data_IF_072053241636
#
_entry.id   IF_072053241636
#
_cell.length_a   1.000
_cell.length_b   1.000
_cell.length_c   1.000
_cell.angle_alpha   90.00
_cell.angle_beta   90.00
_cell.angle_gamma   90.00
#
_symmetry.space_group_name_H-M   'P 1'
#
loop_
_entity.id
_entity.type
_entity.pdbx_description
1 polymer ?
#
# COMPACT_ATOMS: atom_id res chain seq x y z
N UNK A 1 -18.47 -7.78 -5.07
CA UNK A 1 -18.32 -6.05 -4.67
C UNK A 1 -19.19 -4.95 -3.90
N UNK A 2 -18.75 -4.39 -3.17
CA UNK A 2 -19.62 -3.76 -1.73
C UNK A 2 -20.23 -2.23 -2.92
N UNK A 3 -21.31 -1.98 -3.22
CA UNK A 3 -21.81 -0.71 -3.78
C UNK A 3 -21.40 0.38 -2.74
N UNK A 4 -20.59 1.68 -4.14
CA UNK A 4 -19.95 2.75 -3.00
C UNK A 4 -21.32 3.64 -2.58
N UNK A 5 -22.38 3.32 -2.83
CA UNK A 5 -23.95 4.29 -2.60
C UNK A 5 -23.24 4.33 -1.17
N UNK A 6 -23.48 3.09 -0.56
CA UNK A 6 -22.89 2.50 1.49
C UNK A 6 -22.17 3.39 1.94
N UNK A 7 -21.44 3.84 1.22
CA UNK A 7 -20.09 5.14 1.49
C UNK A 7 -20.68 5.95 1.46
N UNK A 8 -21.37 6.72 0.28
CA UNK A 8 -21.48 7.74 -0.11
C UNK A 8 -22.99 8.24 1.12
N UNK A 9 -23.57 7.21 1.75
CA UNK A 9 -24.69 7.90 2.47
C UNK A 9 -24.86 7.54 4.33
N UNK A 10 -23.31 7.17 3.76
CA UNK A 10 -22.33 7.17 5.43
C UNK A 10 -21.58 8.23 5.71
N UNK A 11 -21.56 9.56 5.02
CA UNK A 11 -20.48 10.29 4.52
C UNK A 11 -19.20 9.69 4.53
N UNK A 12 -19.06 9.11 4.25
CA UNK A 12 -17.85 8.46 4.46
C UNK A 12 -16.74 8.88 3.30
N UNK A 13 -15.19 9.25 3.47
CA UNK A 13 -14.38 9.63 2.16
C UNK A 13 -14.22 8.73 0.96
N UNK A 14 -14.51 9.53 0.05
CA UNK A 14 -14.86 9.00 -1.70
C UNK A 14 -13.40 9.36 -2.43
N UNK A 15 -12.65 8.64 -2.95
CA UNK A 15 -11.37 9.40 -3.76
C UNK A 15 -11.18 8.46 -5.11
N UNK A 16 -10.86 9.29 -5.74
CA UNK A 16 -10.63 8.44 -7.30
C UNK A 16 -9.03 8.40 -7.13
N UNK A 17 -8.67 7.91 -8.33
CA UNK A 17 -7.63 7.38 -8.67
C UNK A 17 -6.59 8.65 -8.78
N UNK A 18 -6.82 9.51 -9.27
CA UNK A 18 -6.25 11.16 -8.95
C UNK A 18 -5.85 11.42 -7.74
N UNK A 19 -7.08 11.61 -7.05
CA UNK A 19 -7.06 11.96 -5.47
C UNK A 19 -6.40 11.10 -4.91
N UNK A 20 -6.08 9.93 -4.65
CA UNK A 20 -5.02 8.91 -4.20
C UNK A 20 -3.95 9.20 -4.49
N UNK A 21 -3.35 9.38 -5.84
CA UNK A 21 -1.86 9.89 -6.63
C UNK A 21 -1.76 10.83 -5.81
N UNK A 22 -2.20 12.05 -5.55
CA UNK A 22 -2.10 13.13 -5.11
C UNK A 22 -2.10 12.74 -3.63
N UNK A 23 -2.59 12.26 -3.14
CA UNK A 23 -1.78 11.88 -1.57
C UNK A 23 -0.54 11.58 -1.47
N UNK A 24 -0.37 10.24 -2.13
CA UNK A 24 0.48 9.78 -2.18
C UNK A 24 2.17 10.71 -2.72
N UNK A 25 2.09 11.76 -3.65
CA UNK A 25 3.19 12.35 -3.82
C UNK A 25 3.13 13.61 -2.79
N UNK A 26 2.32 13.98 -1.92
CA UNK A 26 2.17 14.86 -1.03
C UNK A 26 3.45 13.83 0.18
N UNK A 27 2.58 12.65 0.00
CA UNK A 27 3.49 11.50 1.19
C UNK A 27 4.73 11.46 0.92
N UNK A 28 5.13 11.09 -1.10
CA UNK A 28 6.76 11.51 -1.14
C UNK A 28 7.34 12.90 -0.67
N UNK A 29 6.65 13.84 -0.71
CA UNK A 29 7.45 15.20 -0.37
C UNK A 29 7.62 14.97 1.08
N UNK A 30 6.93 14.40 1.77
CA UNK A 30 7.11 14.38 3.16
C UNK A 30 8.86 13.28 3.74
N UNK A 31 8.67 12.25 3.02
CA UNK A 31 9.19 11.27 2.71
C UNK A 31 10.81 12.02 1.96
N UNK A 32 11.00 12.81 1.48
CA UNK A 32 12.09 13.50 0.80
C UNK A 32 12.80 14.42 2.10
N UNK A 33 11.62 15.49 2.87
CA UNK A 33 11.95 15.99 3.48
C UNK A 33 12.30 15.22 5.00
N UNK A 34 12.35 14.46 5.22
CA UNK A 34 12.99 13.39 6.00
C UNK A 34 14.65 14.02 5.83
N UNK A 35 14.94 13.92 4.58
CA UNK A 35 16.50 13.73 4.50
C UNK A 35 17.60 12.19 4.79
N UNK A 36 16.41 11.17 4.77
CA UNK A 36 16.55 9.66 5.38
C UNK A 36 16.57 8.58 4.59
N UNK A 37 15.55 9.52 3.17
CA UNK A 37 15.06 7.78 2.40
C UNK A 37 16.24 7.83 1.46
N UNK A 38 16.81 6.93 0.83
CA UNK A 38 17.40 6.27 0.28
C UNK A 38 17.01 7.23 -1.23
N UNK A 39 17.55 7.41 -2.28
CA UNK A 39 17.75 8.29 -3.28
C UNK A 39 17.10 7.35 -4.29
N UNK A 40 17.97 6.06 -4.49
CA UNK A 40 17.25 5.19 -5.48
C UNK A 40 15.51 4.97 -5.32
N UNK A 41 14.86 4.59 -4.07
CA UNK A 41 13.68 4.41 -4.01
C UNK A 41 12.96 6.07 -3.92
N UNK A 42 13.43 7.27 -3.54
CA UNK A 42 12.83 8.12 -4.07
C UNK A 42 12.74 8.21 -5.89
N UNK A 43 13.43 8.39 -6.17
CA UNK A 43 13.61 8.42 -8.21
C UNK A 43 12.12 7.38 -8.63
N UNK A 44 12.34 6.06 -8.16
CA UNK A 44 11.69 4.59 -8.25
C UNK A 44 9.99 5.18 -8.04
N UNK A 45 9.46 5.44 -6.63
CA UNK A 45 8.71 6.00 -6.21
C UNK A 45 7.83 7.46 -6.83
N UNK A 46 8.66 8.47 -7.84
CA UNK A 46 8.50 9.48 -8.30
C UNK A 46 8.13 8.60 -9.56
N UNK A 47 9.08 8.17 -10.25
CA UNK A 47 8.69 7.36 -11.93
C UNK A 47 7.19 6.92 -11.64
N UNK A 48 6.38 5.60 -10.97
CA UNK A 48 5.67 5.41 -10.23
C UNK A 48 4.60 5.91 -10.43
N UNK A 49 4.60 7.04 -9.59
CA UNK A 49 4.03 8.23 -9.26
C UNK A 49 3.67 9.09 -10.74
N UNK A 50 4.45 9.25 -11.24
CA UNK A 50 4.13 9.78 -12.73
C UNK A 50 3.64 8.80 -14.11
N UNK A 51 3.54 7.56 -13.62
CA UNK A 51 2.96 6.79 -14.64
C UNK A 51 1.17 7.01 -14.32
N UNK A 52 0.87 7.53 -15.21
CA UNK A 52 -0.63 7.63 -15.39
C UNK A 52 -1.36 6.40 -15.13
N UNK A 53 -0.88 5.53 -16.21
CA UNK A 53 -1.59 3.85 -16.34
C UNK A 53 -2.01 2.92 -15.04
N UNK A 54 -0.57 3.48 -13.82
CA UNK A 54 -0.80 3.10 -12.96
C UNK A 54 -2.15 3.03 -12.01
N UNK A 55 -2.31 4.95 -12.39
CA UNK A 55 -3.30 5.45 -12.01
C UNK A 55 -4.93 5.38 -12.12
N UNK A 56 -4.89 4.68 -13.46
CA UNK A 56 -6.27 4.77 -14.11
C UNK A 56 -7.24 3.06 -13.37
N UNK A 57 -7.49 2.98 -12.18
CA UNK A 57 -7.98 1.99 -11.59
C UNK A 57 -9.50 2.29 -11.53
N UNK A 58 -9.84 1.50 -11.11
CA UNK A 58 -11.86 1.56 -10.89
C UNK A 58 -11.43 1.82 -8.75
N UNK A 59 -11.99 2.75 -8.35
CA UNK A 59 -12.30 2.93 -7.29
C UNK A 59 -13.09 1.99 -6.68
N UNK A 60 -12.71 1.35 -5.21
CA UNK A 60 -14.35 0.54 -4.47
C UNK A 60 -13.61 0.55 -3.10
N UNK A 61 -15.18 0.11 -2.61
CA UNK A 61 -14.83 0.39 -0.70
C UNK A 61 -13.80 -0.27 -0.62
N UNK A 62 -12.71 0.01 0.37
CA UNK A 62 -11.82 -0.33 0.91
C UNK A 62 -11.80 -0.88 2.58
N UNK A 63 -10.92 -1.42 3.13
CA UNK A 63 -11.07 -1.43 4.75
C UNK A 63 -10.46 -0.48 4.69
N UNK A 64 -9.08 0.10 3.91
CA UNK A 64 -7.96 0.98 4.43
C UNK A 64 -6.73 0.55 5.77
N UNK A 65 -7.16 -0.02 6.56
CA UNK A 65 -6.41 -0.94 7.14
C UNK A 65 -6.66 -2.18 7.17
N UNK A 66 -6.04 -2.83 6.08
CA UNK A 66 -6.18 -4.28 6.17
C UNK A 66 -5.41 -5.18 6.71
N UNK A 67 -4.93 -5.87 7.68
CA UNK A 67 -3.81 -6.90 8.09
C UNK A 67 -4.32 -7.96 8.58
N UNK A 68 -3.32 -8.73 9.30
CA UNK A 68 -3.40 -9.86 9.95
C UNK A 68 -3.84 -9.37 11.60
N UNK A 69 -3.82 -8.12 11.82
CA UNK A 69 -4.11 -7.34 13.50
C UNK A 69 -5.84 -7.49 12.98
N UNK A 70 -6.54 -7.26 12.23
CA UNK A 70 -7.67 -7.02 11.55
C UNK A 70 -8.70 -8.22 11.50
N UNK A 71 -7.91 -8.89 11.07
CA UNK A 71 -8.51 -10.51 10.79
C UNK A 71 -8.98 -11.80 11.79
N UNK A 72 -9.91 -11.96 12.50
CA UNK A 72 -10.08 -13.60 13.13
C UNK A 72 -10.11 -14.48 12.52
N UNK A 73 -9.53 -15.50 12.84
CA UNK A 73 -9.73 -16.87 12.20
C UNK A 73 -10.03 -17.61 13.28
N UNK A 74 -11.05 -18.95 12.38
CA UNK A 74 -11.80 -19.94 12.95
C UNK A 74 -10.90 -20.61 12.18
N UNK A 75 -9.75 -21.70 12.46
CA UNK A 75 -9.47 -23.24 12.15
C UNK A 75 -8.67 -22.29 10.45
N UNK A 76 -9.56 -22.07 9.52
CA UNK A 76 -8.64 -22.07 8.47
C UNK A 76 -9.91 -20.74 7.31
N UNK A 77 -10.34 -20.54 8.12
CA UNK A 77 -11.88 -19.29 7.86
C UNK A 77 -11.47 -17.64 8.42
N UNK A 78 -11.74 -16.84 7.42
CA UNK A 78 -12.28 -15.50 8.58
C UNK A 78 -13.52 -15.80 8.93
N UNK A 79 -13.81 -15.49 9.97
CA UNK A 79 -15.11 -15.50 10.69
C UNK A 79 -15.54 -14.05 11.36
N UNK A 80 -14.78 -13.01 11.41
CA UNK A 80 -14.29 -11.76 11.46
C UNK A 80 -13.57 -10.43 10.96
N UNK A 81 -14.02 -9.51 10.36
CA UNK A 81 -12.72 -8.30 10.21
C UNK A 81 -13.21 -7.39 11.05
N UNK A 82 -12.06 -6.58 12.01
CA UNK A 82 -12.27 -5.77 12.66
C UNK A 82 -11.14 -4.33 12.21
N UNK A 83 -11.51 -3.52 12.89
CA UNK A 83 -10.62 -2.57 12.70
C UNK A 83 -10.95 -1.43 11.33
N UNK A 84 -12.45 -1.16 11.10
CA UNK A 84 -13.27 -0.51 10.20
C UNK A 84 -13.17 1.10 10.35
N UNK A 85 -12.15 1.91 11.20
CA UNK A 85 -12.22 3.27 10.95
C UNK A 85 -12.09 3.63 9.82
N UNK A 86 -10.72 3.51 8.87
CA UNK A 86 -10.06 3.72 7.75
C UNK A 86 -11.03 3.59 6.28
N UNK A 87 -12.31 3.12 7.01
CA UNK A 87 -13.18 2.56 5.54
C UNK A 87 -13.48 3.73 4.57
N UNK A 88 -13.29 3.87 3.27
CA UNK A 88 -13.64 4.73 2.62
C UNK A 88 -13.63 4.17 1.20
N UNK A 89 -13.83 4.84 0.28
CA UNK A 89 -13.78 4.54 -1.97
C UNK A 89 -12.28 5.13 -2.25
N UNK A 90 -11.83 3.77 -2.17
CA UNK A 90 -9.97 4.35 -3.02
C UNK A 90 -9.87 3.05 -3.40
N UNK A 91 -8.37 2.87 -3.57
CA UNK A 91 -7.77 2.25 -4.30
C UNK A 91 -7.53 0.66 -3.89
N UNK A 92 -8.51 -0.86 -3.89
CA UNK A 92 -8.48 -1.66 -3.85
C UNK A 92 -7.18 -2.66 -3.24
N UNK A 93 -5.54 -2.04 -3.71
CA UNK A 93 -4.55 -2.56 -3.61
C UNK A 93 -4.11 -2.23 -2.50
N UNK A 94 -4.49 -1.28 -1.39
CA UNK A 94 -4.11 -0.57 -0.57
C UNK A 94 -4.59 -2.24 1.09
N UNK A 95 -5.37 -2.79 0.47
CA UNK A 95 -6.03 -3.74 1.70
C UNK A 95 -5.19 -4.98 0.85
N UNK A 96 -4.37 -4.89 0.11
CA UNK A 96 -3.33 -5.68 -0.03
C UNK A 96 -1.83 -5.61 -0.05
N UNK A 97 -1.29 -4.31 0.67
CA UNK A 97 0.19 -4.22 0.16
C UNK A 97 0.60 -5.40 1.67
N UNK A 98 -0.33 -5.18 2.84
CA UNK A 98 0.51 -5.78 3.72
C UNK A 98 0.92 -7.14 3.67
N UNK A 99 0.55 -7.85 2.34
CA UNK A 99 1.04 -9.58 1.87
C UNK A 99 2.27 -9.38 1.48
N UNK A 100 3.22 -8.10 1.22
CA UNK A 100 4.15 -7.75 0.89
C UNK A 100 5.01 -8.23 2.17
N UNK A 101 4.91 -7.79 3.24
CA UNK A 101 5.53 -8.09 4.46
C UNK A 101 5.03 -9.47 4.82
N UNK A 102 4.48 -10.45 4.42
CA UNK A 102 4.49 -11.97 4.35
C UNK A 102 5.49 -12.67 3.90
N UNK A 103 6.41 -13.52 4.70
CA UNK A 103 7.60 -14.73 4.34
C UNK A 103 6.70 -15.66 2.84
N UNK A 104 5.29 -15.75 2.98
CA UNK A 104 4.78 -16.91 1.53
C UNK A 104 4.75 -15.96 0.19
N UNK A 105 5.44 -15.96 -0.72
CA UNK A 105 4.93 -15.33 -2.11
C UNK A 105 3.48 -16.19 -2.58
N UNK A 106 3.79 -17.26 -2.71
CA UNK A 106 3.21 -18.22 -2.98
C UNK A 106 1.90 -17.80 -2.25
N UNK A 107 1.54 -17.61 -1.05
CA UNK A 107 0.39 -17.02 -0.15
C UNK A 107 -0.32 -15.66 -0.96
N UNK A 108 0.76 -14.71 -1.18
CA UNK A 108 0.32 -13.59 -1.83
C UNK A 108 0.14 -13.91 -2.98
N UNK A 109 0.39 -14.95 -4.10
CA UNK A 109 0.15 -14.95 -5.34
C UNK A 109 -1.60 -15.41 -4.89
N UNK A 110 -1.37 -16.22 -4.11
CA UNK A 110 -3.14 -17.39 -3.94
C UNK A 110 -3.81 -15.92 -3.61
N UNK A 111 -3.93 -15.72 -3.37
CA UNK A 111 -4.45 -14.53 -2.97
C UNK A 111 -4.91 -13.34 -3.42
N UNK A 112 -4.09 -13.30 -4.62
CA UNK A 112 -4.19 -12.14 -5.51
C UNK A 112 -5.19 -13.11 -7.07
N UNK A 113 -4.53 -14.28 -6.89
CA UNK A 113 -5.49 -15.23 -8.00
C UNK A 113 -7.24 -15.06 -7.26
N UNK A 114 -7.14 -15.52 -6.53
CA UNK A 114 -8.98 -15.87 -5.90
C UNK A 114 -9.59 -14.44 -5.92
N UNK A 115 -9.00 -13.31 -5.74
CA UNK A 115 -9.65 -11.79 -5.80
C UNK A 115 -10.19 -11.43 -7.43
N UNK A 116 -8.71 -12.03 -8.02
CA UNK A 116 -9.66 -11.70 -9.69
C UNK A 116 -10.04 -12.56 -9.96
N UNK A 117 -10.71 -14.15 -9.42
CA UNK A 117 -11.80 -15.06 -9.61
C UNK A 117 -13.41 -14.68 -8.94
N UNK A 118 -13.37 -13.63 -8.20
CA UNK A 118 -14.29 -13.57 -7.62
C UNK A 118 -14.53 -12.15 -7.84
N UNK A 119 -13.87 -11.48 -8.83
CA UNK A 119 -14.11 -9.96 -9.00
C UNK A 119 -15.07 -10.09 -10.20
N UNK A 120 -16.18 -9.56 -10.37
CA UNK A 120 -17.09 -9.41 -11.81
C UNK A 120 -16.55 -8.69 -12.74
N UNK A 121 -15.63 -7.80 -12.78
CA UNK A 121 -14.54 -6.96 -13.34
C UNK A 121 -13.43 -7.77 -13.63
N UNK A 122 -12.52 -8.27 -14.40
CA UNK A 122 -10.92 -8.19 -14.32
C UNK A 122 -10.64 -7.19 -13.58
N UNK A 123 -9.72 -7.11 -12.41
CA UNK A 123 -8.76 -6.17 -11.57
C UNK A 123 -7.78 -5.34 -12.68
N UNK A 124 -7.54 -4.33 -12.31
CA UNK A 124 -6.85 -3.67 -13.38
C UNK A 124 -5.32 -4.16 -13.34
N UNK A 125 -4.45 -4.46 -14.27
CA UNK A 125 -3.41 -5.04 -14.08
C UNK A 125 -2.00 -4.31 -13.74
N UNK A 126 -2.09 -3.34 -12.92
CA UNK A 126 -1.31 -2.25 -11.76
C UNK A 126 -1.97 -2.73 -10.72
N UNK A 127 -3.03 -3.57 -10.22
CA UNK A 127 -3.00 -3.83 -8.62
C UNK A 127 -1.80 -3.77 -7.91
N UNK A 128 -1.20 -5.09 -8.20
CA UNK A 128 -0.12 -5.77 -7.36
C UNK A 128 1.11 -4.71 -7.91
N UNK A 129 0.83 -3.81 -8.94
CA UNK A 129 1.91 -3.40 -8.97
C UNK A 129 1.72 -1.84 -7.56
N UNK A 130 0.54 -1.44 -7.49
CA UNK A 130 0.15 -0.77 -6.54
C UNK A 130 0.45 -1.13 -4.84
N UNK A 131 0.24 -2.13 -4.86
CA UNK A 131 0.01 -2.81 -3.38
C UNK A 131 1.27 -2.82 -3.21
N UNK A 132 2.41 -3.33 -4.10
CA UNK A 132 4.11 -3.27 -3.44
C UNK A 132 4.24 -1.89 -3.28
N UNK A 133 3.94 -1.08 -4.18
CA UNK A 133 4.13 0.23 -3.87
C UNK A 133 3.57 0.79 -2.49
N UNK A 134 2.70 0.99 -2.13
CA UNK A 134 2.08 0.80 -0.73
C UNK A 134 2.81 0.32 0.34
N UNK A 135 3.43 -0.96 0.02
CA UNK A 135 3.81 -1.80 1.12
C UNK A 135 5.33 -0.38 1.34
N UNK A 136 6.23 -0.45 0.14
CA UNK A 136 7.28 0.03 0.31
C UNK A 136 6.82 1.86 1.29
N UNK A 137 6.41 2.66 0.75
CA UNK A 137 5.36 3.68 1.60
C UNK A 137 5.04 3.25 3.10
N UNK A 138 5.02 2.08 3.63
CA UNK A 138 4.65 1.85 4.78
C UNK A 138 5.90 2.11 4.97
N UNK A 139 7.33 1.77 5.01
CA UNK A 139 8.37 2.09 5.36
C UNK A 139 8.69 3.44 5.45
N UNK A 140 8.54 4.35 4.58
CA UNK A 140 8.32 5.42 4.37
C UNK A 140 7.55 6.10 5.67
N UNK A 141 6.65 6.06 5.94
CA UNK A 141 5.39 6.51 6.81
C UNK A 141 5.78 6.12 8.35
N UNK A 142 6.51 4.59 8.48
CA UNK A 142 6.82 4.65 9.76
C UNK A 142 8.47 5.89 10.10
N UNK A 143 9.10 5.88 8.99
CA UNK A 143 10.67 6.80 9.25
C UNK A 143 9.59 7.83 9.65
N UNK A 144 8.79 8.64 8.47
CA UNK A 144 8.39 10.08 9.08
C UNK A 144 7.43 10.27 10.56
N UNK A 145 7.13 8.90 10.69
CA UNK A 145 6.43 8.86 12.55
C UNK A 145 7.60 8.67 13.18
N UNK A 146 8.80 8.27 13.21
CA UNK A 146 9.98 8.70 13.58
C UNK A 146 10.63 9.41 14.06
N UNK A 147 10.80 10.49 12.84
CA UNK A 147 11.07 11.63 12.96
C UNK A 147 9.92 12.65 13.28
N UNK A 148 8.62 12.80 13.22
CA UNK A 148 7.66 13.33 13.88
C UNK A 148 8.01 13.33 15.60
N UNK A 149 7.99 12.06 16.12
CA UNK A 149 8.74 11.37 17.47
C UNK A 149 9.56 11.90 17.80
N UNK A 150 11.30 12.36 17.11
CA UNK A 150 12.26 12.48 17.51
C UNK A 150 12.52 10.67 18.42
N UNK A 151 12.18 9.75 17.86
CA UNK A 151 12.37 8.50 18.38
C UNK A 151 13.36 8.11 17.43
N UNK A 152 15.04 7.85 18.29
CA UNK A 152 15.97 7.74 17.59
C UNK A 152 15.68 6.16 16.84
N UNK A 153 15.50 5.22 17.56
CA UNK A 153 15.15 3.96 17.71
C UNK A 153 14.08 3.66 16.29
N UNK A 154 13.23 4.19 16.44
CA UNK A 154 12.22 4.36 15.41
C UNK A 154 12.87 4.52 14.14
N UNK A 155 13.22 5.85 14.30
CA UNK A 155 14.24 6.59 12.63
C UNK A 155 15.96 5.55 12.28
N UNK A 156 16.01 5.02 13.79
CA UNK A 156 17.20 4.21 12.98
C UNK A 156 16.55 2.67 12.14
N UNK A 157 15.70 2.12 12.67
CA UNK A 157 15.15 0.92 12.16
C UNK A 157 14.48 1.31 11.11
N UNK A 158 13.60 2.25 10.81
CA UNK A 158 13.25 2.95 9.12
C UNK A 158 13.90 2.59 8.26
N UNK A 159 15.64 3.39 8.95
CA UNK A 159 16.25 3.29 8.15
C UNK A 159 17.40 2.34 7.39
N UNK A 160 16.85 1.78 8.31
CA UNK A 160 17.49 0.39 8.18
C UNK A 160 16.89 -0.85 7.14
N UNK A 161 15.73 -0.76 7.64
CA UNK A 161 14.66 -1.53 6.55
C UNK A 161 14.48 -0.76 5.01
N UNK A 162 14.25 0.65 5.05
CA UNK A 162 14.67 1.30 3.37
C UNK A 162 16.04 0.86 2.61
N UNK A 163 17.24 0.81 3.52
CA UNK A 163 17.98 0.63 3.07
C UNK A 163 18.29 -0.69 2.46
N UNK A 164 18.21 -1.93 3.60
CA UNK A 164 17.63 -3.33 2.85
C UNK A 164 16.81 -3.23 1.66
N UNK A 165 15.47 -2.68 1.53
CA UNK A 165 14.95 -2.65 0.67
C UNK A 165 15.29 -2.17 -0.73
N UNK A 166 16.03 -1.02 -0.65
CA UNK A 166 17.03 -0.44 -1.64
C UNK A 166 18.17 -1.51 -2.01
N UNK A 167 19.23 -2.48 -1.27
CA UNK A 167 19.68 -3.16 -1.95
C UNK A 167 19.16 -4.19 -2.54
N UNK A 168 17.93 -4.86 -2.09
CA UNK A 168 17.04 -6.25 -2.64
C UNK A 168 16.72 -5.55 -3.93
N UNK A 169 15.67 -4.07 -4.50
CA UNK A 169 15.57 -3.92 -5.63
C UNK A 169 16.58 -3.53 -6.51
N UNK A 170 17.71 -3.39 -6.07
CA UNK A 170 19.17 -3.30 -6.85
C UNK A 170 19.60 -4.40 -7.48
N UNK A 171 19.66 -5.59 -6.17
CA UNK A 171 19.87 -6.81 -6.48
C UNK A 171 19.00 -7.58 -7.44
N UNK A 172 17.68 -7.23 -7.69
CA UNK A 172 17.13 -7.49 -8.82
C UNK A 172 16.67 -6.81 -9.91
N UNK A 173 17.28 -5.93 -10.53
CA UNK A 173 17.34 -5.26 -11.23
C UNK A 173 16.40 -4.29 -11.29
N UNK A 174 15.84 -3.80 -10.73
CA UNK A 174 14.33 -3.10 -9.90
C UNK A 174 14.69 -1.52 -10.36
N UNK A 175 16.38 -1.07 -9.60
CA UNK A 175 16.68 0.14 -9.64
C UNK A 175 18.24 0.29 -10.16
N UNK A 176 18.23 1.54 -11.06
CA UNK A 176 19.68 1.76 -11.90
C UNK A 176 20.92 1.89 -10.85
N UNK A 177 22.38 1.09 -11.51
CA UNK A 177 22.97 0.71 -10.53
C UNK A 177 24.15 1.87 -10.77
#
# INVERSE_FOLDING_TARGET
>A
VFPTTIVEDADLPVYTGQQVRDRRLAELDLAVATGKVPSGLLTRWEEQLNDSVMWDFRPRVIHGDLNEDNLVLNQKKIVEITGWSEVCVGDPAADFAWLYACEDPLFRERVFAAYREEMPQEPDRNLEARANLYAEFGLAQWLIRGVELEDRVMISEAVSMLDHLEAELRAVGALAS
#
